data_IF_703602923119
#
_entry.id   IF_703602923119
#
_cell.length_a   1.000
_cell.length_b   1.000
_cell.length_c   1.000
_cell.angle_alpha   90.00
_cell.angle_beta   90.00
_cell.angle_gamma   90.00
#
_symmetry.space_group_name_H-M   'P 1'
#
loop_
_entity.id
_entity.type
_entity.pdbx_description
1 polymer ?
#
# COMPACT_ATOMS: atom_id res chain seq x y z
N UNK A 1 22.41 15.20 -19.93
CA UNK A 1 23.01 14.91 -19.08
C UNK A 1 22.99 13.61 -18.32
N UNK A 2 24.45 13.14 -17.95
CA UNK A 2 24.89 12.02 -17.69
C UNK A 2 24.34 11.84 -16.21
N UNK A 3 23.10 11.50 -15.67
CA UNK A 3 22.82 11.11 -14.61
C UNK A 3 23.56 10.02 -13.03
N UNK A 4 24.71 10.20 -12.54
CA UNK A 4 25.14 9.07 -11.43
C UNK A 4 23.63 8.28 -10.89
N UNK A 5 23.99 7.53 -11.45
CA UNK A 5 23.31 6.09 -10.32
C UNK A 5 23.23 6.68 -8.63
N UNK A 6 21.63 6.59 -8.35
CA UNK A 6 21.54 6.79 -7.00
C UNK A 6 22.60 6.38 -6.32
N UNK A 7 23.44 6.62 -5.44
CA UNK A 7 23.74 6.44 -4.56
C UNK A 7 23.35 5.27 -3.60
N UNK A 8 23.65 4.38 -2.84
CA UNK A 8 23.17 3.54 -2.00
C UNK A 8 24.59 2.53 -1.38
N UNK A 9 23.72 1.90 -0.03
CA UNK A 9 24.48 1.07 0.72
C UNK A 9 23.81 -0.11 0.15
N UNK A 10 24.51 -1.06 0.18
CA UNK A 10 23.83 -2.53 -0.10
C UNK A 10 24.03 -3.54 0.75
N UNK A 11 22.94 -4.01 1.80
CA UNK A 11 22.94 -4.74 3.00
C UNK A 11 22.63 -5.96 2.91
N UNK A 12 23.58 -7.07 2.19
CA UNK A 12 23.06 -8.53 1.90
C UNK A 12 23.95 -9.09 2.93
N UNK A 13 24.92 -8.67 4.06
CA UNK A 13 25.44 -9.43 4.89
C UNK A 13 25.01 -9.08 6.28
N UNK A 14 24.97 -9.65 7.58
CA UNK A 14 24.92 -9.25 8.98
C UNK A 14 25.25 -8.26 9.25
N UNK A 15 26.76 -7.87 8.51
CA UNK A 15 27.82 -6.78 9.16
C UNK A 15 27.45 -5.39 8.58
N UNK A 16 27.19 -5.37 7.09
CA UNK A 16 26.57 -3.88 6.66
C UNK A 16 25.30 -3.52 6.84
N UNK A 17 24.30 -4.85 7.31
CA UNK A 17 23.02 -4.15 7.92
C UNK A 17 23.24 -3.63 9.40
N UNK A 18 23.96 -4.61 10.28
CA UNK A 18 23.90 -3.89 11.34
C UNK A 18 24.68 -2.67 11.66
N UNK A 19 25.31 -2.69 10.74
CA UNK A 19 25.95 -0.47 11.05
C UNK A 19 25.03 0.12 10.29
N UNK A 20 23.54 -0.25 9.23
CA UNK A 20 23.51 0.70 8.61
C UNK A 20 22.11 0.81 9.59
N UNK A 21 21.36 0.31 10.82
CA UNK A 21 20.57 0.11 12.15
C UNK A 21 20.15 1.37 12.50
N UNK A 22 21.69 1.90 12.92
CA UNK A 22 21.87 2.68 13.90
C UNK A 22 21.27 4.81 13.42
N UNK A 23 21.52 4.25 12.09
CA UNK A 23 21.67 5.75 11.41
C UNK A 23 19.56 5.90 11.06
N UNK A 24 19.36 4.93 10.77
CA UNK A 24 17.51 4.83 10.57
C UNK A 24 17.45 4.62 12.42
N UNK A 25 17.41 4.19 12.80
CA UNK A 25 17.13 4.13 14.75
C UNK A 25 16.85 6.24 15.24
N UNK A 26 18.55 6.66 14.89
CA UNK A 26 18.20 7.97 14.89
C UNK A 26 17.20 8.93 13.79
N UNK A 27 16.67 8.66 13.17
CA UNK A 27 16.65 8.91 11.96
C UNK A 27 14.65 9.72 12.46
N UNK A 28 14.61 11.08 12.44
CA UNK A 28 13.56 11.42 12.53
C UNK A 28 12.10 10.98 12.13
N UNK A 29 12.05 10.37 10.76
CA UNK A 29 11.67 9.65 9.71
C UNK A 29 12.61 8.57 8.91
N UNK A 30 11.85 7.46 8.54
CA UNK A 30 12.65 6.81 7.53
C UNK A 30 11.29 6.73 6.23
N UNK A 31 12.03 6.81 4.89
CA UNK A 31 11.41 6.28 3.83
C UNK A 31 11.76 5.14 3.11
N UNK A 32 10.37 4.30 2.95
CA UNK A 32 10.35 2.92 2.93
C UNK A 32 9.39 2.31 2.11
N UNK A 33 10.44 1.29 1.37
CA UNK A 33 9.54 1.06 -0.38
C UNK A 33 9.99 -0.67 -0.03
N UNK A 34 9.11 -1.61 -1.40
CA UNK A 34 9.72 -2.98 -0.89
C UNK A 34 9.37 -3.53 -1.85
N UNK A 35 10.71 -4.27 -2.68
CA UNK A 35 10.94 -5.46 -3.60
C UNK A 35 10.40 -6.59 -3.70
N UNK A 36 10.08 -7.08 -4.80
CA UNK A 36 9.99 -8.42 -4.57
C UNK A 36 9.17 -9.18 -6.02
N UNK A 37 8.51 -10.45 -5.39
CA UNK A 37 7.85 -11.37 -6.51
C UNK A 37 6.46 -11.54 -6.07
N UNK A 38 5.53 -10.93 -6.61
CA UNK A 38 4.19 -10.79 -6.67
C UNK A 38 3.74 -10.44 -5.31
N UNK A 39 4.31 -9.15 -4.65
CA UNK A 39 4.00 -8.41 -3.32
C UNK A 39 3.02 -8.50 -3.29
N UNK A 40 2.07 -8.80 -1.90
CA UNK A 40 0.35 -8.91 -1.90
C UNK A 40 0.26 -9.74 -2.20
N UNK A 41 0.48 -10.94 -3.20
CA UNK A 41 -0.43 -11.64 -3.79
C UNK A 41 -0.32 -13.18 -3.17
N UNK A 42 -0.55 -14.46 -2.99
CA UNK A 42 -0.27 -15.66 -2.51
C UNK A 42 0.70 -15.96 -3.34
N UNK A 43 1.64 -16.77 -2.60
CA UNK A 43 3.09 -17.11 -3.06
C UNK A 43 3.68 -15.77 -3.43
N UNK A 44 3.65 -15.14 -3.16
CA UNK A 44 4.74 -13.39 -3.43
C UNK A 44 5.80 -13.29 -2.12
N UNK A 45 6.90 -12.74 -2.67
CA UNK A 45 8.24 -13.33 -1.72
C UNK A 45 8.83 -12.13 -1.77
N UNK A 46 8.78 -11.63 -0.36
CA UNK A 46 9.72 -10.23 -0.38
C UNK A 46 11.41 -10.29 -0.57
N UNK A 47 11.63 -9.36 -1.56
CA UNK A 47 13.12 -10.04 -1.53
C UNK A 47 14.24 -8.63 -1.13
N UNK A 48 13.35 -8.03 -1.13
CA UNK A 48 14.20 -6.60 -0.73
C UNK A 48 13.48 -5.16 0.35
N UNK A 49 14.09 -4.72 1.26
CA UNK A 49 13.26 -3.29 1.91
C UNK A 49 14.82 -2.59 1.61
N UNK A 50 13.50 -1.21 1.39
CA UNK A 50 14.35 -0.22 0.67
C UNK A 50 14.12 0.76 1.85
N UNK A 51 15.20 1.74 2.49
CA UNK A 51 14.97 2.60 3.59
C UNK A 51 15.72 3.90 3.26
N UNK A 52 15.60 4.73 3.10
CA UNK A 52 15.89 6.32 3.15
C UNK A 52 16.09 6.43 4.48
N UNK A 53 17.36 7.08 5.20
CA UNK A 53 17.00 8.12 6.24
C UNK A 53 16.25 9.04 5.90
N UNK A 54 15.83 10.21 6.77
CA UNK A 54 15.24 11.36 6.19
C UNK A 54 16.28 12.11 5.36
N UNK A 55 15.16 12.61 4.36
CA UNK A 55 15.92 13.49 3.07
C UNK A 55 16.56 12.59 1.83
N UNK A 56 16.26 11.18 2.42
CA UNK A 56 17.18 10.17 1.75
C UNK A 56 18.52 10.94 0.99
N UNK A 57 19.27 11.01 2.71
CA UNK A 57 20.41 11.53 2.93
C UNK A 57 21.53 10.35 2.71
N UNK A 58 20.63 8.84 3.17
CA UNK A 58 21.41 7.62 3.07
C UNK A 58 20.50 6.79 2.40
N UNK A 59 21.02 6.11 1.97
CA UNK A 59 19.93 5.02 1.17
C UNK A 59 20.30 3.73 1.87
N UNK A 60 19.66 2.33 2.18
CA UNK A 60 20.17 1.34 2.56
C UNK A 60 19.27 0.59 1.37
N UNK A 61 19.48 -0.99 0.74
CA UNK A 61 18.64 -1.48 0.61
C UNK A 61 19.23 -2.85 1.22
N UNK A 62 18.72 -3.44 1.94
CA UNK A 62 18.38 -5.13 2.74
C UNK A 62 17.99 -5.46 1.80
N UNK A 63 19.12 -6.56 1.18
CA UNK A 63 18.60 -8.01 0.89
C UNK A 63 18.15 -9.18 1.93
N UNK A 64 16.77 -8.96 2.00
CA UNK A 64 16.10 -10.08 2.60
C UNK A 64 16.60 -11.72 2.65
N UNK A 65 16.44 -12.06 1.35
CA UNK A 65 16.76 -12.99 0.62
C UNK A 65 18.23 -13.93 1.18
N UNK A 66 19.14 -12.85 1.04
CA UNK A 66 20.65 -12.83 1.20
C UNK A 66 20.85 -12.80 2.90
N UNK A 67 20.01 -11.69 3.57
CA UNK A 67 20.32 -12.04 4.97
C UNK A 67 19.83 -13.33 5.49
N UNK A 68 18.56 -13.86 5.36
CA UNK A 68 18.14 -14.96 6.02
C UNK A 68 18.45 -16.34 5.53
N UNK A 69 19.50 -16.32 3.88
CA UNK A 69 20.63 -17.31 4.01
C UNK A 69 22.10 -17.51 4.82
N UNK A 70 21.96 -16.11 4.94
CA UNK A 70 23.25 -16.11 5.85
C UNK A 70 22.95 -16.52 7.61
N UNK A 71 22.28 -15.80 8.18
CA UNK A 71 21.30 -16.21 9.63
C UNK A 71 20.87 -17.86 9.28
N UNK A 72 20.74 -18.57 8.38
CA UNK A 72 20.47 -20.13 8.22
C UNK A 72 21.66 -20.87 8.32
N UNK A 73 23.16 -20.16 7.65
CA UNK A 73 24.33 -21.40 8.01
C UNK A 73 24.77 -20.95 9.05
N UNK A 74 24.67 -19.79 9.91
CA UNK A 74 25.40 -19.24 10.88
C UNK A 74 25.35 -20.16 13.13
N UNK A 75 24.34 -21.15 12.69
CA UNK A 75 24.46 -21.85 13.74
C UNK A 75 23.24 -22.17 14.75
N UNK A 76 22.15 -23.39 14.61
CA UNK A 76 21.36 -23.60 15.68
C UNK A 76 20.69 -24.98 14.86
N UNK A 77 20.75 -26.15 15.01
CA UNK A 77 19.72 -26.61 14.17
C UNK A 77 18.29 -27.24 15.07
N UNK A 78 18.23 -26.18 16.02
CA UNK A 78 16.56 -26.27 16.95
C UNK A 78 16.29 -25.33 16.69
N UNK A 79 15.25 -25.53 15.65
CA UNK A 79 14.02 -24.67 15.69
C UNK A 79 13.14 -23.76 15.96
N UNK A 80 13.43 -24.22 18.09
CA UNK A 80 12.46 -23.90 18.59
C UNK A 80 13.55 -22.65 19.59
N UNK A 81 14.89 -22.67 18.97
CA UNK A 81 15.73 -21.56 19.53
C UNK A 81 15.69 -20.39 18.61
N UNK A 82 15.33 -19.93 17.40
CA UNK A 82 14.18 -19.13 16.25
C UNK A 82 14.30 -17.63 16.58
N UNK A 83 14.26 -17.63 18.25
CA UNK A 83 14.00 -16.19 19.04
C UNK A 83 15.73 -15.36 18.63
N UNK A 84 16.15 -15.90 18.34
CA UNK A 84 17.45 -14.53 18.25
C UNK A 84 17.03 -13.03 17.85
N UNK A 85 17.16 -12.45 18.47
CA UNK A 85 16.27 -11.03 18.51
C UNK A 85 17.30 -9.93 18.26
N UNK A 86 19.02 -10.49 18.00
CA UNK A 86 20.23 -9.75 17.45
C UNK A 86 19.90 -10.12 16.18
N UNK A 87 19.29 -11.28 15.21
CA UNK A 87 19.43 -11.00 13.75
C UNK A 87 19.39 -9.25 13.22
N UNK A 88 20.11 -9.49 12.24
CA UNK A 88 19.59 -7.71 11.42
C UNK A 88 18.71 -7.75 10.84
N UNK A 89 17.61 -8.89 10.42
CA UNK A 89 16.38 -8.71 10.32
C UNK A 89 15.45 -8.38 11.71
N UNK A 90 15.73 -9.34 12.58
CA UNK A 90 14.95 -9.07 13.90
C UNK A 90 15.02 -7.19 14.41
N UNK A 91 16.05 -6.27 14.21
CA UNK A 91 16.63 -5.73 14.23
C UNK A 91 15.73 -4.57 13.70
N UNK A 92 15.81 -4.63 12.39
CA UNK A 92 15.12 -4.42 11.13
C UNK A 92 14.02 -4.43 11.48
N UNK A 93 13.19 -5.20 11.50
CA UNK A 93 11.72 -5.33 12.07
C UNK A 93 11.43 -4.55 13.35
N UNK A 94 12.19 -4.22 14.24
CA UNK A 94 11.86 -3.58 15.64
C UNK A 94 12.25 -1.89 15.25
N UNK A 95 12.55 -2.09 14.05
CA UNK A 95 12.90 -0.12 14.01
C UNK A 95 11.42 -0.01 12.97
N UNK A 96 10.99 -1.19 12.03
CA UNK A 96 9.69 -0.93 11.50
C UNK A 96 8.54 -1.03 12.47
N UNK A 97 8.60 -1.72 13.08
CA UNK A 97 7.65 -1.47 14.73
C UNK A 97 7.65 -0.65 15.68
N UNK A 98 8.53 0.27 15.78
CA UNK A 98 8.80 1.25 16.69
C UNK A 98 8.00 2.47 16.13
N UNK A 99 7.30 2.76 17.31
CA UNK A 99 5.96 4.27 16.67
C UNK A 99 6.86 5.47 16.73
N UNK A 100 8.12 5.82 17.51
CA UNK A 100 8.58 6.62 17.45
C UNK A 100 9.57 6.81 16.33
N UNK A 101 9.57 6.10 15.33
CA UNK A 101 10.17 6.17 13.98
C UNK A 101 8.77 6.56 12.96
N UNK A 102 8.82 7.18 12.43
CA UNK A 102 8.17 7.50 11.38
C UNK A 102 8.37 6.71 10.04
N UNK A 103 7.24 6.03 9.67
CA UNK A 103 7.34 5.15 8.16
C UNK A 103 6.78 6.39 7.03
N UNK A 104 7.61 7.02 6.35
CA UNK A 104 6.68 7.32 4.95
C UNK A 104 6.80 6.65 3.73
N UNK A 105 5.99 6.38 2.97
CA UNK A 105 5.16 5.12 2.32
C UNK A 105 4.53 5.66 1.38
N UNK A 106 4.41 5.35 -0.05
CA UNK A 106 3.49 5.40 -1.00
C UNK A 106 3.05 3.61 -1.07
N UNK A 107 1.21 4.09 -0.54
CA UNK A 107 0.52 2.75 -0.70
C UNK A 107 1.09 1.28 -0.02
N UNK A 108 1.20 1.49 1.28
CA UNK A 108 2.00 0.46 2.10
C UNK A 108 1.34 -0.50 2.35
N UNK A 109 -0.17 -0.76 1.43
CA UNK A 109 -0.90 -2.15 1.76
C UNK A 109 -0.12 -3.39 1.44
N UNK A 110 0.50 -3.37 1.28
CA UNK A 110 1.11 -4.81 0.18
C UNK A 110 2.41 -4.93 1.28
N UNK A 111 3.12 -3.66 1.23
CA UNK A 111 4.50 -3.50 1.88
C UNK A 111 4.14 -4.29 3.67
N UNK A 112 3.28 -3.36 3.74
CA UNK A 112 2.96 -3.93 5.35
C UNK A 112 2.37 -5.56 5.17
N UNK A 113 1.59 -5.92 4.38
CA UNK A 113 1.54 -7.60 4.49
C UNK A 113 2.49 -8.26 4.76
N UNK A 114 3.35 -8.12 3.48
CA UNK A 114 4.72 -8.59 3.51
C UNK A 114 5.78 -8.22 4.60
N UNK A 115 5.92 -7.41 5.19
CA UNK A 115 7.14 -6.86 6.12
C UNK A 115 6.31 -7.71 7.45
N UNK A 116 4.77 -7.66 7.86
CA UNK A 116 4.71 -8.38 9.01
C UNK A 116 4.58 -9.86 8.76
N UNK A 117 4.58 -10.38 7.37
CA UNK A 117 4.63 -11.92 7.56
C UNK A 117 5.79 -12.49 7.27
N UNK A 118 7.08 -11.87 6.44
CA UNK A 118 8.15 -12.14 6.36
C UNK A 118 9.24 -12.01 7.65
N UNK A 119 8.78 -10.63 8.53
CA UNK A 119 9.86 -9.96 9.22
C UNK A 119 9.32 -10.61 10.72
N UNK A 120 7.99 -10.61 10.97
CA UNK A 120 6.89 -10.35 12.09
C UNK A 120 6.61 -8.93 12.66
N UNK A 121 7.09 -7.68 11.94
CA UNK A 121 7.28 -6.48 12.03
C UNK A 121 5.20 -5.84 12.25
N UNK A 122 4.77 -5.71 12.86
CA UNK A 122 3.66 -4.75 12.58
C UNK A 122 4.02 -3.54 13.12
N UNK A 123 4.03 -2.76 11.88
CA UNK A 123 4.48 -1.61 11.65
C UNK A 123 3.57 -0.47 12.35
N UNK A 124 3.81 0.70 12.57
CA UNK A 124 3.63 1.21 13.28
C UNK A 124 4.06 2.98 12.93
N UNK A 125 3.16 4.20 13.05
CA UNK A 125 3.82 5.05 12.43
C UNK A 125 3.78 5.80 11.29
N UNK A 126 3.42 4.93 10.73
CA UNK A 126 3.02 4.63 9.36
C UNK A 126 2.41 6.19 8.46
N UNK A 127 3.06 6.89 7.63
CA UNK A 127 2.40 7.71 6.77
C UNK A 127 2.56 7.66 5.21
N UNK A 128 1.32 7.71 4.86
CA UNK A 128 1.20 6.97 2.92
C UNK A 128 0.56 8.32 2.42
N UNK A 129 1.99 8.40 1.85
CA UNK A 129 1.59 9.73 1.21
C UNK A 129 0.73 9.81 0.08
N UNK A 130 -0.02 8.49 -0.67
CA UNK A 130 -1.25 8.38 -1.27
C UNK A 130 -2.52 8.63 -1.23
N UNK A 131 -2.29 8.90 0.58
CA UNK A 131 -3.77 9.47 1.60
C UNK A 131 -3.63 10.46 1.58
N UNK A 132 -2.46 11.21 1.79
CA UNK A 132 -1.94 12.80 2.04
C UNK A 132 -2.26 13.36 0.32
N UNK A 133 -2.71 12.99 -0.67
CA UNK A 133 -2.43 13.04 -2.08
C UNK A 133 -4.32 13.24 -2.11
N UNK A 134 -4.62 12.18 -1.53
CA UNK A 134 -6.45 12.35 -1.68
C UNK A 134 -7.00 13.58 -0.75
N UNK A 135 -6.48 13.60 0.57
CA UNK A 135 -6.67 14.60 1.40
C UNK A 135 -6.56 15.99 0.65
N UNK A 136 -5.63 16.22 -0.18
CA UNK A 136 -5.60 17.36 -0.44
C UNK A 136 -6.38 17.86 -1.63
N UNK A 137 -6.93 16.77 -2.47
CA UNK A 137 -7.84 16.78 -3.68
C UNK A 137 -9.38 17.77 -3.05
N UNK A 138 -9.35 17.15 -1.81
CA UNK A 138 -10.54 17.57 -1.11
C UNK A 138 -10.52 18.71 -0.11
N UNK A 139 -9.39 19.26 0.40
CA UNK A 139 -9.11 20.36 0.77
C UNK A 139 -8.85 21.77 -0.12
N UNK A 140 -8.37 21.67 -0.73
CA UNK A 140 -8.27 22.61 -2.11
C UNK A 140 -9.62 22.91 -2.67
N UNK A 141 -10.41 22.03 -2.43
CA UNK A 141 -12.14 22.26 -2.58
C UNK A 141 -11.99 22.12 -4.29
N UNK A 142 -11.26 21.48 -5.39
CA UNK A 142 -11.03 20.97 -6.32
C UNK A 142 -11.83 19.31 -6.81
N UNK A 143 -11.68 18.54 -5.58
CA UNK A 143 -12.28 17.37 -6.21
C UNK A 143 -13.79 17.06 -5.57
N UNK A 144 -14.61 17.73 -6.49
CA UNK A 144 -16.25 17.85 -6.25
C UNK A 144 -16.76 16.34 -6.60
N UNK A 145 -17.89 15.84 -6.33
CA UNK A 145 -17.94 14.61 -6.51
C UNK A 145 -18.18 14.13 -8.17
N UNK A 146 -18.17 14.67 -9.25
CA UNK A 146 -18.12 14.66 -10.19
C UNK A 146 -16.95 13.97 -10.85
N UNK A 147 -15.99 15.24 -10.13
CA UNK A 147 -14.20 14.84 -10.67
C UNK A 147 -13.64 13.51 -10.38
N UNK A 148 -14.19 13.29 -8.63
CA UNK A 148 -14.11 11.76 -8.23
C UNK A 148 -14.79 10.73 -9.45
N UNK A 149 -16.01 11.11 -9.23
CA UNK A 149 -16.23 9.88 -10.27
C UNK A 149 -15.86 9.67 -11.51
N UNK A 150 -15.79 11.01 -12.26
CA UNK A 150 -14.68 11.00 -13.32
C UNK A 150 -13.06 10.50 -13.88
N UNK A 151 -12.39 10.45 -12.64
CA UNK A 151 -11.06 9.36 -11.84
C UNK A 151 -11.54 8.19 -11.89
N UNK A 152 -12.50 7.61 -11.48
CA UNK A 152 -12.87 6.34 -11.29
C UNK A 152 -13.11 5.84 -13.04
N UNK A 153 -13.60 6.81 -13.25
CA UNK A 153 -14.26 6.03 -15.20
C UNK A 153 -13.05 6.53 -15.93
N UNK A 154 -11.69 7.44 -15.96
CA UNK A 154 -10.84 7.61 -16.69
C UNK A 154 -10.06 6.56 -16.35
N UNK A 155 -9.30 6.38 -15.07
CA UNK A 155 -8.39 5.23 -14.14
C UNK A 155 -8.24 4.06 -14.49
N UNK A 156 -9.63 3.89 -15.33
CA UNK A 156 -9.34 2.11 -16.04
C UNK A 156 -10.19 1.99 -17.11
N UNK A 157 -10.39 2.58 -17.81
CA UNK A 157 -11.73 2.39 -19.04
C UNK A 157 -12.45 0.79 -18.41
N UNK A 158 -12.93 1.37 -17.60
CA UNK A 158 -13.76 -0.38 -17.13
C UNK A 158 -14.83 0.48 -16.22
N UNK A 159 -15.42 1.45 -16.96
CA UNK A 159 -17.23 1.47 -16.18
C UNK A 159 -17.83 2.83 -16.82
N UNK A 160 -18.47 2.34 -18.03
CA UNK A 160 -19.07 3.85 -18.60
C UNK A 160 -19.38 4.78 -17.69
N UNK A 161 -19.53 5.74 -18.22
CA UNK A 161 -19.94 7.38 -17.78
C UNK A 161 -21.32 7.26 -17.66
N UNK A 162 -21.90 6.37 -18.67
CA UNK A 162 -23.46 5.87 -18.69
C UNK A 162 -23.33 5.32 -16.64
N UNK A 163 -23.15 3.91 -17.03
CA UNK A 163 -23.28 3.07 -16.09
C UNK A 163 -22.98 3.91 -14.46
N UNK A 164 -21.81 4.91 -14.38
CA UNK A 164 -21.98 5.50 -13.57
C UNK A 164 -23.22 6.27 -12.62
N UNK A 165 -23.56 7.57 -13.70
CA UNK A 165 -24.48 8.01 -13.35
C UNK A 165 -25.80 7.74 -12.83
N UNK A 166 -26.09 6.29 -13.68
CA UNK A 166 -27.03 5.26 -13.31
C UNK A 166 -26.94 4.86 -11.78
N UNK A 167 -25.76 5.03 -11.66
CA UNK A 167 -25.81 4.00 -9.74
C UNK A 167 -24.61 5.15 -9.07
N UNK A 168 -24.72 6.01 -9.13
CA UNK A 168 -24.17 7.27 -8.01
C UNK A 168 -24.04 6.77 -6.83
N UNK A 169 -25.61 5.90 -6.39
CA UNK A 169 -24.93 5.64 -5.12
C UNK A 169 -23.84 4.62 -4.77
N UNK A 170 -23.48 3.94 -5.82
CA UNK A 170 -22.93 2.25 -5.32
C UNK A 170 -21.65 3.49 -5.91
N UNK A 171 -20.92 4.39 -6.10
CA UNK A 171 -19.98 5.51 -6.12
C UNK A 171 -19.81 6.50 -5.01
N UNK A 172 -20.43 6.72 -3.96
CA UNK A 172 -20.47 7.33 -2.76
C UNK A 172 -18.91 7.00 -1.97
N UNK A 173 -18.06 7.90 -1.64
CA UNK A 173 -17.28 8.01 -1.06
C UNK A 173 -16.05 7.08 -1.58
N UNK A 174 -16.45 6.79 -2.89
CA UNK A 174 -15.10 5.71 -3.33
C UNK A 174 -13.97 7.02 -3.79
N UNK A 175 -12.76 6.68 -3.49
CA UNK A 175 -11.95 7.34 -4.55
C UNK A 175 -10.85 6.47 -5.09
N UNK A 176 -10.83 6.89 -6.33
CA UNK A 176 -9.40 6.05 -7.23
C UNK A 176 -8.12 6.51 -6.76
N UNK A 177 -7.64 5.66 -6.50
CA UNK A 177 -6.12 5.81 -5.96
C UNK A 177 -4.69 5.85 -7.55
N UNK A 178 -3.99 6.71 -7.05
CA UNK A 178 -3.12 7.07 -8.30
C UNK A 178 -1.58 6.20 -7.93
N UNK A 179 -0.87 5.88 -9.21
CA UNK A 179 0.13 5.41 -8.88
C UNK A 179 1.40 6.81 -8.76
N UNK A 180 2.45 6.29 -8.07
CA UNK A 180 3.91 7.40 -7.93
C UNK A 180 4.27 7.85 -8.43
N UNK A 181 4.79 7.18 -9.87
CA UNK A 181 4.46 7.68 -10.77
C UNK A 181 3.71 9.21 -11.73
N UNK A 182 2.48 8.46 -11.57
CA UNK A 182 1.41 9.67 -11.76
C UNK A 182 1.44 10.82 -10.82
N UNK A 183 1.81 10.67 -9.48
CA UNK A 183 1.58 11.65 -8.85
C UNK A 183 2.88 12.82 -8.57
N UNK A 184 4.47 12.04 -9.04
CA UNK A 184 5.92 12.87 -9.94
C UNK A 184 5.05 13.77 -10.77
N UNK A 185 4.32 13.38 -11.31
CA UNK A 185 4.24 14.11 -13.09
C UNK A 185 3.38 15.01 -12.50
N UNK A 186 2.05 14.77 -12.07
CA UNK A 186 1.02 15.73 -11.88
C UNK A 186 1.91 16.94 -10.64
N UNK A 187 3.00 16.43 -9.85
CA UNK A 187 3.56 17.79 -8.68
C UNK A 187 4.71 18.17 -9.50
N UNK A 188 4.76 18.03 -11.01
CA UNK A 188 6.22 18.94 -11.92
C UNK A 188 7.51 18.36 -10.98
N UNK A 189 7.62 16.74 -10.66
CA UNK A 189 8.93 16.71 -10.11
C UNK A 189 9.75 16.06 -11.13
N UNK A 190 10.87 16.50 -11.35
CA UNK A 190 11.91 15.96 -12.62
C UNK A 190 11.69 14.37 -12.40
N UNK A 191 11.22 13.75 -13.26
CA UNK A 191 11.68 12.11 -13.16
C UNK A 191 12.66 11.33 -14.63
N UNK A 192 13.18 11.23 -14.17
CA UNK A 192 14.08 10.16 -15.50
C UNK A 192 12.48 8.87 -15.96
N UNK A 193 12.55 8.67 -17.37
CA UNK A 193 11.92 7.48 -17.95
C UNK A 193 12.83 6.62 -17.11
N UNK A 194 11.28 5.59 -17.26
CA UNK A 194 12.11 4.07 -16.75
C UNK A 194 13.05 3.46 -17.40
N UNK A 195 14.18 3.42 -16.39
CA UNK A 195 15.27 2.40 -17.18
C UNK A 195 14.79 1.46 -18.24
N UNK A 196 15.13 1.43 -19.40
CA UNK A 196 14.91 0.53 -20.45
C UNK A 196 15.37 -0.99 -20.05
N UNK A 197 16.04 -1.08 -20.04
CA UNK A 197 16.76 -2.78 -18.92
C UNK A 197 16.24 -2.96 -18.01
N UNK A 198 15.27 -2.26 -17.06
CA UNK A 198 14.83 -2.84 -16.32
C UNK A 198 13.30 -3.07 -16.55
N UNK A 199 12.55 -2.32 -17.47
CA UNK A 199 11.45 -2.55 -18.58
C UNK A 199 11.46 -3.65 -19.32
N UNK A 200 12.76 -3.66 -19.97
CA UNK A 200 13.43 -5.24 -20.51
C UNK A 200 13.19 -6.40 -19.71
N UNK A 201 13.78 -6.39 -18.73
CA UNK A 201 13.40 -7.62 -17.87
C UNK A 201 12.45 -7.63 -17.00
N UNK A 202 11.65 -6.25 -16.51
CA UNK A 202 10.17 -6.93 -16.07
C UNK A 202 9.73 -7.68 -17.66
N UNK A 203 9.71 -7.36 -18.42
CA UNK A 203 8.98 -8.05 -19.99
C UNK A 203 9.00 -9.61 -19.80
N UNK A 204 10.62 -9.61 -19.78
CA UNK A 204 10.98 -11.23 -20.04
C UNK A 204 10.56 -12.01 -18.24
N UNK A 205 10.61 -11.35 -17.14
CA UNK A 205 10.82 -12.37 -16.23
C UNK A 205 9.72 -12.02 -15.17
N UNK A 206 9.20 -10.96 -15.76
CA UNK A 206 7.60 -9.97 -14.90
C UNK A 206 8.33 -9.91 -13.53
N UNK A 207 7.77 -9.94 -12.16
CA UNK A 207 8.23 -9.96 -10.54
C UNK A 207 9.18 -10.69 -10.41
N UNK A 208 9.69 -11.85 -11.26
CA UNK A 208 10.50 -12.94 -10.39
C UNK A 208 12.13 -12.72 -10.85
N UNK A 209 12.35 -11.60 -11.29
CA UNK A 209 14.04 -10.70 -11.64
C UNK A 209 14.02 -10.67 -10.30
N UNK A 210 13.34 -10.03 -9.24
CA UNK A 210 13.72 -9.82 -7.83
C UNK A 210 14.29 -11.17 -7.07
N UNK A 211 14.20 -12.17 -7.57
CA UNK A 211 14.48 -13.35 -6.96
C UNK A 211 15.87 -13.79 -7.52
N UNK A 212 16.45 -13.20 -8.63
CA UNK A 212 17.67 -13.66 -9.35
C UNK A 212 19.00 -13.43 -8.23
N UNK A 213 19.85 -13.94 -8.14
CA UNK A 213 20.84 -13.66 -7.46
C UNK A 213 22.73 -14.31 -8.14
N UNK A 214 23.29 -13.40 -8.10
CA UNK A 214 23.78 -12.04 -7.53
C UNK A 214 22.33 -10.71 -8.25
N UNK A 215 22.17 -10.13 -7.67
CA UNK A 215 20.83 -9.55 -8.19
C UNK A 215 21.38 -7.79 -8.90
N UNK A 216 20.84 -7.81 -10.29
CA UNK A 216 21.76 -7.33 -11.13
C UNK A 216 21.18 -5.82 -10.51
N UNK A 217 22.65 -5.10 -11.12
CA UNK A 217 23.49 -3.68 -10.22
C UNK A 217 21.99 -2.87 -10.46
N UNK A 218 21.01 -2.81 -11.87
CA UNK A 218 19.85 -2.02 -12.56
C UNK A 218 19.13 -2.26 -11.43
N UNK A 219 18.98 -2.97 -10.74
CA UNK A 219 17.29 -3.22 -9.89
C UNK A 219 17.31 -3.11 -8.98
N UNK A 220 19.00 -2.78 -8.23
CA UNK A 220 19.40 -2.32 -6.40
C UNK A 220 19.23 -0.61 -6.97
N UNK A 221 19.94 -0.48 -7.74
CA UNK A 221 19.98 1.18 -8.33
C UNK A 221 17.88 1.77 -8.37
N UNK A 222 17.74 1.17 -9.22
CA UNK A 222 16.15 0.98 -9.31
C UNK A 222 15.33 1.40 -7.87
N UNK A 223 15.65 0.17 -7.12
CA UNK A 223 15.27 -0.11 -5.99
C UNK A 223 15.39 1.45 -4.86
N UNK A 224 17.00 1.26 -4.93
CA UNK A 224 17.46 3.19 -4.58
C UNK A 224 16.61 3.99 -4.51
N UNK A 225 16.66 4.39 -6.28
CA UNK A 225 15.82 5.39 -6.84
C UNK A 225 14.28 5.56 -6.54
N UNK A 226 13.48 4.78 -6.52
CA UNK A 226 12.16 5.10 -5.47
C UNK A 226 12.12 6.05 -4.13
N UNK A 227 13.28 5.01 -3.24
CA UNK A 227 12.75 5.69 -2.21
C UNK A 227 13.34 7.55 -2.26
N UNK A 228 14.59 8.00 -3.03
CA UNK A 228 14.63 9.19 -3.85
C UNK A 228 13.09 10.08 -3.96
N UNK A 229 12.57 9.00 -5.01
CA UNK A 229 11.23 9.47 -5.42
C UNK A 229 10.41 9.76 -4.59
N UNK A 230 10.52 8.46 -3.42
CA UNK A 230 9.22 8.93 -2.11
C UNK A 230 9.92 10.39 -1.34
N UNK A 231 11.12 10.15 -1.05
CA UNK A 231 11.61 11.74 -0.78
C UNK A 231 10.88 12.96 -1.20
N UNK A 232 11.27 12.87 -2.19
CA UNK A 232 11.13 14.17 -3.32
C UNK A 232 9.09 14.74 -3.05
N UNK A 233 8.52 13.76 -2.96
CA UNK A 233 6.98 13.91 -3.11
C UNK A 233 6.76 14.13 -1.30
N UNK A 234 7.60 13.40 -0.71
CA UNK A 234 7.22 13.64 0.97
C UNK A 234 7.93 15.24 0.87
N UNK A 235 9.11 15.55 0.34
CA UNK A 235 9.30 17.13 0.66
C UNK A 235 8.46 18.01 0.00
N UNK A 236 7.99 17.91 -1.49
CA UNK A 236 6.35 18.47 -2.25
C UNK A 236 4.97 18.40 -1.16
N UNK A 237 4.83 17.88 -0.77
CA UNK A 237 3.68 17.46 0.05
C UNK A 237 3.94 18.29 1.48
N UNK A 238 4.80 18.50 2.30
CA UNK A 238 4.84 19.72 2.84
C UNK A 238 5.23 21.02 2.40
N UNK A 239 6.00 21.35 1.52
CA UNK A 239 6.05 22.62 0.71
C UNK A 239 4.78 22.56 0.34
N UNK A 240 4.02 22.22 -0.08
CA UNK A 240 2.34 22.17 -0.40
C UNK A 240 1.48 22.45 0.29
N UNK A 241 2.10 22.22 1.75
CA UNK A 241 0.94 22.35 3.15
C UNK A 241 -0.12 21.35 3.14
N UNK A 242 0.45 19.62 2.22
CA UNK A 242 -0.91 18.87 2.13
C UNK A 242 -0.62 18.47 3.29
N UNK A 243 0.63 17.96 4.32
CA UNK A 243 1.39 17.28 5.05
C UNK A 243 1.33 18.68 6.25
N UNK A 244 1.11 18.81 7.19
CA UNK A 244 1.05 20.22 8.57
C UNK A 244 0.72 19.40 9.29
N UNK A 245 1.17 20.47 10.49
CA UNK A 245 1.47 20.10 12.35
C UNK A 245 -0.16 19.24 12.29
N UNK A 246 -0.99 20.07 12.01
CA UNK A 246 -2.59 19.82 11.88
C UNK A 246 -3.46 18.82 11.06
N UNK A 247 -3.20 18.55 9.76
CA UNK A 247 -2.94 17.08 9.02
C UNK A 247 -2.55 16.45 9.35
N UNK A 248 -1.41 15.89 9.83
CA UNK A 248 -0.50 15.18 10.18
C UNK A 248 -1.24 13.85 10.92
N UNK A 249 -1.51 13.96 12.75
CA UNK A 249 -2.37 13.25 13.23
C UNK A 249 -3.62 12.55 12.57
N UNK A 250 -4.56 13.09 11.52
CA UNK A 250 -5.45 12.43 11.10
C UNK A 250 -4.70 11.41 10.06
N UNK A 251 -3.59 11.91 8.89
CA UNK A 251 -3.14 11.70 8.25
C UNK A 251 -2.58 10.07 8.93
N UNK A 252 -1.81 10.00 9.84
CA UNK A 252 -1.24 8.74 10.61
C UNK A 252 -2.21 8.06 10.92
N UNK A 253 -3.70 8.25 11.78
CA UNK A 253 -4.50 7.35 12.08
C UNK A 253 -4.67 6.54 10.30
N UNK A 254 -5.25 6.89 9.58
CA UNK A 254 -5.39 7.00 8.17
C UNK A 254 -4.54 5.84 7.61
N UNK A 255 -3.21 6.08 7.70
CA UNK A 255 -2.72 5.71 7.61
C UNK A 255 -1.86 4.08 7.89
N UNK A 256 -2.41 4.06 9.24
CA UNK A 256 -2.60 3.25 10.04
C UNK A 256 -3.30 1.73 9.33
N UNK A 257 -4.93 2.35 9.61
CA UNK A 257 -5.94 2.07 8.90
C UNK A 257 -5.42 1.31 7.48
N UNK A 258 -4.97 2.17 6.59
CA UNK A 258 -5.04 1.51 5.05
C UNK A 258 -3.68 0.74 5.05
N UNK A 259 -2.47 0.49 6.02
CA UNK A 259 -1.42 -0.48 5.89
C UNK A 259 -2.04 -2.15 6.62
N UNK A 260 -3.67 -1.92 7.49
CA UNK A 260 -4.20 -2.91 7.93
C UNK A 260 -5.52 -3.90 7.01
N UNK A 261 -5.37 -2.72 5.98
CA UNK A 261 -6.78 -3.04 4.99
C UNK A 261 -6.71 -4.20 4.33
N UNK A 262 -5.75 -5.24 4.14
CA UNK A 262 -5.27 -6.34 3.64
C UNK A 262 -5.12 -7.69 4.67
N UNK A 263 -5.10 -6.98 5.92
CA UNK A 263 -4.94 -8.14 7.47
C UNK A 263 -5.71 -9.06 6.98
N UNK A 264 -7.57 -8.70 6.90
CA UNK A 264 -8.72 -9.65 6.79
C UNK A 264 -8.66 -10.69 5.88
N UNK A 265 -7.99 -10.36 4.59
CA UNK A 265 -8.20 -10.98 3.42
C UNK A 265 -7.22 -11.62 3.13
N UNK A 266 -5.81 -11.66 3.48
CA UNK A 266 -4.35 -11.84 3.71
C UNK A 266 -4.21 -11.50 2.23
N UNK A 267 -3.15 -12.71 1.62
CA UNK A 267 -2.96 -12.93 -0.05
C UNK A 267 -3.67 -13.81 -0.30
N UNK A 268 -3.91 -12.93 -1.53
CA UNK A 268 -5.11 -13.70 -1.91
C UNK A 268 -4.43 -13.94 -3.64
N UNK A 269 -4.92 -15.38 -4.54
CA UNK A 269 -4.55 -15.61 -5.59
C UNK A 269 -4.65 -14.42 -7.04
N UNK A 270 -3.88 -14.28 -8.05
CA UNK A 270 -3.94 -13.16 -8.79
C UNK A 270 -5.64 -12.99 -9.62
N UNK A 271 -6.24 -14.03 -9.69
CA UNK A 271 -7.04 -13.94 -10.52
C UNK A 271 -8.46 -13.40 -9.48
N UNK A 272 -8.45 -13.81 -7.88
CA UNK A 272 -9.18 -13.11 -7.16
C UNK A 272 -10.31 -11.93 -7.10
N UNK A 273 -11.17 -11.69 -7.36
CA UNK A 273 -11.65 -10.30 -7.68
C UNK A 273 -12.00 -9.66 -7.18
N UNK A 274 -11.83 -9.62 -5.41
CA UNK A 274 -11.68 -8.97 -4.77
C UNK A 274 -10.44 -8.78 -3.97
N UNK A 275 -9.34 -8.94 -4.92
CA UNK A 275 -7.29 -8.76 -4.63
C UNK A 275 -7.33 -7.39 -4.59
N UNK A 276 -6.30 -6.81 -4.75
CA UNK A 276 -5.73 -5.48 -4.60
C UNK A 276 -6.15 -4.83 -5.76
N UNK A 277 -6.31 -3.23 -5.95
CA UNK A 277 -6.65 -2.61 -6.97
C UNK A 277 -6.36 -1.16 -6.90
N UNK A 278 -6.72 -0.54 -7.47
CA UNK A 278 -6.63 1.53 -7.38
C UNK A 278 -8.08 1.81 -7.24
N UNK A 279 -8.55 1.22 -6.36
CA UNK A 279 -9.67 1.81 -5.41
C UNK A 279 -9.23 2.05 -3.88
N UNK A 280 -9.69 3.00 -3.19
CA UNK A 280 -9.49 3.76 -1.69
C UNK A 280 -10.45 2.72 -0.96
N UNK A 281 -9.65 1.85 0.03
CA UNK A 281 -10.57 0.82 0.56
C UNK A 281 -11.47 2.03 1.82
N UNK A 282 -12.83 1.81 1.45
CA UNK A 282 -14.02 2.27 2.87
C UNK A 282 -13.43 2.10 4.08
N UNK A 283 -13.82 3.48 4.38
CA UNK A 283 -13.45 3.67 6.02
C UNK A 283 -11.80 4.32 6.53
N UNK A 284 -11.28 4.04 5.61
CA UNK A 284 -9.53 4.61 6.12
C UNK A 284 -9.64 5.66 6.03
N UNK A 285 -9.92 6.90 5.43
CA UNK A 285 -10.45 8.13 5.65
C UNK A 285 -11.06 8.83 7.12
N UNK A 286 -12.06 7.79 7.47
CA UNK A 286 -13.20 8.10 8.76
C UNK A 286 -13.26 7.00 9.23
N UNK A 287 -12.82 6.59 10.29
CA UNK A 287 -13.00 5.61 11.41
C UNK A 287 -14.61 5.45 11.49
N UNK A 288 -14.88 4.22 11.25
CA UNK A 288 -16.44 3.54 11.40
C UNK A 288 -17.01 4.21 12.42
N UNK A 289 -18.17 4.36 12.37
CA UNK A 289 -18.95 4.85 13.52
C UNK A 289 -20.41 3.95 13.52
N UNK A 290 -20.50 3.36 14.46
CA UNK A 290 -21.64 2.29 14.90
C UNK A 290 -21.37 1.07 14.71
N UNK A 291 -22.73 0.40 13.90
CA UNK A 291 -22.26 -1.50 13.90
C UNK A 291 -21.56 -1.43 12.53
N UNK A 292 -20.31 -2.64 13.30
CA UNK A 292 -19.13 -2.95 11.68
C UNK A 292 -20.14 -4.41 11.96
N UNK A 293 -19.58 -4.59 9.97
CA UNK A 293 -19.81 -6.03 9.70
C UNK A 293 -19.01 -6.20 8.50
N UNK A 294 -18.59 -7.67 8.39
CA UNK A 294 -17.53 -8.21 7.71
C UNK A 294 -18.20 -8.30 6.05
N UNK A 295 -17.25 -7.90 4.97
CA UNK A 295 -17.80 -7.89 3.50
C UNK A 295 -17.45 -9.07 3.33
N UNK A 296 -18.22 -9.83 2.33
CA UNK A 296 -18.24 -11.17 1.75
C UNK A 296 -17.30 -10.99 0.67
N UNK A 297 -16.95 -10.25 0.56
CA UNK A 297 -15.98 -10.08 -0.93
C UNK A 297 -14.49 -10.01 0.18
N UNK A 298 -13.59 -8.87 0.11
CA UNK A 298 -12.30 -8.59 0.87
C UNK A 298 -12.58 -8.67 2.23
N UNK A 299 -13.64 -9.36 2.75
CA UNK A 299 -13.59 -9.80 4.32
C UNK A 299 -13.36 -8.72 5.09
N UNK A 300 -13.09 -7.58 4.91
CA UNK A 300 -12.28 -6.66 5.70
C UNK A 300 -13.87 -6.03 6.58
N UNK A 301 -13.59 -5.53 7.77
CA UNK A 301 -14.73 -5.21 8.75
C UNK A 301 -14.66 -3.86 8.61
N UNK A 302 -16.38 -3.39 8.11
CA UNK A 302 -16.31 -1.63 8.14
C UNK A 302 -17.84 -1.56 8.13
N UNK A 303 -18.14 -0.09 8.18
CA UNK A 303 -19.28 0.43 9.10
C UNK A 303 -20.52 -0.05 8.01
N UNK A 304 -21.59 0.03 8.36
CA UNK A 304 -22.79 -0.65 7.82
C UNK A 304 -23.02 1.01 5.98
N UNK A 305 -22.46 2.05 6.07
CA UNK A 305 -22.30 2.86 5.22
C UNK A 305 -21.38 2.55 4.40
N UNK A 306 -20.62 1.69 4.29
CA UNK A 306 -19.98 1.46 3.45
C UNK A 306 -20.46 0.26 2.42
N UNK A 307 -22.07 0.05 2.85
CA UNK A 307 -22.73 -1.60 1.89
C UNK A 307 -23.67 -0.50 1.71
N UNK A 308 -24.27 -0.96 0.70
CA UNK A 308 -25.24 -0.60 -0.66
C UNK A 308 -26.77 -0.48 0.14
N UNK A 309 -27.23 0.40 0.73
CA UNK A 309 -29.06 -0.01 0.85
C UNK A 309 -29.85 0.54 -0.30
N UNK A 310 -30.62 -0.92 -0.97
CA UNK A 310 -31.00 -1.00 -1.82
C UNK A 310 -33.03 -1.31 -0.84
N UNK A 311 -33.87 -0.56 -1.75
CA UNK A 311 -35.29 -0.56 -1.34
C UNK A 311 -35.43 -1.33 -2.69
N UNK A 312 -36.20 -2.57 -2.56
CA UNK A 312 -36.87 -3.66 -3.68
C UNK A 312 -38.71 -2.63 -3.89
N UNK A 313 -38.96 -2.67 -5.19
CA UNK A 313 -40.10 -2.28 -5.38
C UNK A 313 -41.34 -3.22 -5.13
N UNK A 314 -41.90 -2.43 -4.02
CA UNK A 314 -43.32 -2.86 -3.72
C UNK A 314 -42.98 -3.75 -2.32
N UNK A 315 -41.44 -3.47 -1.68
CA UNK A 315 -41.19 -4.00 -0.18
C UNK A 315 -41.26 -2.92 0.72
N UNK A 316 -41.70 -3.20 1.86
CA UNK A 316 -41.41 -1.81 2.98
C UNK A 316 -40.12 -1.99 3.34
N UNK A 317 -39.59 -3.04 3.44
CA UNK A 317 -38.06 -3.67 3.93
C UNK A 317 -37.05 -2.90 2.87
N UNK A 318 -35.76 -2.27 3.55
CA UNK A 318 -34.61 -2.12 3.08
C UNK A 318 -33.61 -2.77 3.45
N UNK A 319 -33.35 -3.14 2.33
CA UNK A 319 -31.99 -3.98 2.58
C UNK A 319 -30.49 -3.39 2.40
N UNK A 320 -29.68 -4.22 2.83
CA UNK A 320 -27.97 -3.90 2.82
C UNK A 320 -27.77 -5.08 2.19
N UNK A 321 -26.73 -4.60 1.27
CA UNK A 321 -25.79 -5.54 0.88
C UNK A 321 -24.81 -6.49 1.80
N UNK A 322 -24.54 -7.38 1.46
CA UNK A 322 -23.56 -7.98 1.98
C UNK A 322 -21.98 -7.55 1.35
N UNK A 323 -21.87 -7.21 -0.01
CA UNK A 323 -20.51 -6.54 -0.19
C UNK A 323 -20.27 -5.18 -0.10
N UNK A 324 -19.34 -4.67 0.31
CA UNK A 324 -18.62 -3.46 0.17
C UNK A 324 -19.05 -2.73 -0.92
N UNK A 325 -19.12 -1.46 -1.26
CA UNK A 325 -18.80 -0.75 -2.90
C UNK A 325 -18.15 -0.88 -3.42
N UNK A 326 -16.85 -1.31 -2.92
CA UNK A 326 -15.43 -1.41 -3.83
C UNK A 326 -15.27 -2.87 -4.56
N UNK A 327 -15.67 -3.80 -3.12
CA UNK A 327 -15.66 -5.37 -3.99
C UNK A 327 -17.01 -5.26 -5.18
N UNK A 328 -18.61 -4.92 -4.50
CA UNK A 328 -19.20 -4.61 -5.80
C UNK A 328 -18.65 -4.04 -7.21
N UNK A 329 -17.97 -2.82 -7.25
CA UNK A 329 -17.60 -1.67 -8.41
C UNK A 329 -16.15 -3.12 -8.69
N UNK A 330 -15.62 -3.70 -7.77
CA UNK A 330 -14.65 -4.41 -8.67
C UNK A 330 -15.45 -5.26 -9.85
N UNK A 331 -15.97 -6.36 -9.04
CA UNK A 331 -16.77 -7.75 -9.58
C UNK A 331 -17.17 -6.82 -10.88
N UNK A 332 -17.98 -5.51 -11.07
CA UNK A 332 -18.59 -5.07 -12.80
C UNK A 332 -17.31 -5.48 -13.04
N UNK A 333 -15.83 -4.38 -12.86
CA UNK A 333 -15.11 -4.08 -13.29
C UNK A 333 -14.39 -5.31 -14.21
N UNK A 334 -14.54 -6.43 -13.60
CA UNK A 334 -14.00 -7.87 -13.79
C UNK A 334 -15.13 -8.55 -15.13
N UNK A 335 -16.19 -8.22 -14.44
CA UNK A 335 -17.18 -8.33 -15.60
C UNK A 335 -17.58 -10.08 -15.11
N UNK A 336 -17.35 -10.23 -14.31
CA UNK A 336 -18.05 -11.33 -13.25
C UNK A 336 -19.37 -11.58 -13.38
N UNK A 337 -20.10 -12.78 -13.98
CA UNK A 337 -21.71 -12.68 -13.28
C UNK A 337 -21.40 -12.92 -11.89
N UNK A 338 -21.87 -11.59 -11.07
CA UNK A 338 -22.62 -11.52 -9.66
C UNK A 338 -23.32 -11.16 -9.53
N UNK A 339 -24.53 -12.37 -10.08
CA UNK A 339 -25.58 -12.26 -9.20
C UNK A 339 -25.14 -12.28 -8.38
N UNK A 340 -25.47 -11.10 -6.92
CA UNK A 340 -25.23 -10.90 -5.88
C UNK A 340 -26.07 -12.03 -5.22
N UNK A 341 -25.49 -12.75 -4.14
CA UNK A 341 -26.46 -13.88 -3.61
C UNK A 341 -26.40 -12.57 -2.36
N UNK A 342 -27.95 -12.52 -2.47
CA UNK A 342 -28.44 -11.26 -1.88
C UNK A 342 -28.97 -11.82 -0.22
N UNK A 343 -27.70 -12.40 0.60
CA UNK A 343 -27.97 -12.35 1.93
C UNK A 343 -27.49 -10.91 2.23
N UNK A 344 -29.57 -10.95 2.45
CA UNK A 344 -29.64 -9.56 3.51
C UNK A 344 -29.53 -9.83 4.57
N UNK A 345 -28.79 -8.56 5.24
CA UNK A 345 -29.45 -8.02 6.86
C UNK A 345 -30.66 -7.56 6.82
N UNK A 346 -31.74 -8.03 7.44
CA UNK A 346 -32.76 -7.05 7.89
C UNK A 346 -32.28 -6.29 8.68
N UNK A 347 -31.73 -4.80 8.60
CA UNK A 347 -31.77 -3.98 10.00
C UNK A 347 -33.14 -3.47 10.18
N UNK A 348 -33.37 -3.83 11.10
CA UNK A 348 -34.38 -3.09 12.67
C UNK A 348 -33.52 -1.65 12.95
N UNK A 349 -34.09 -0.96 11.98
CA UNK A 349 -33.32 0.81 13.09
C UNK A 349 -34.86 1.33 13.20
N UNK A 350 -35.17 0.69 14.46
CA UNK A 350 -35.76 1.18 15.72
C UNK A 350 -35.07 2.31 15.79
N UNK A 351 -35.98 3.56 16.10
CA UNK A 351 -34.85 4.97 15.89
C UNK A 351 -34.90 5.68 17.79
#
# INVERSE_FOLDING_TARGET
MDVTPPAFIYCADPGTANWALPYLEASPYIILDCEGMNIGQAGGVLSLVCVGSAHARDVFVFDVLALRASESSGGSADPSSRTDQSSALARLARVLADPGVRKVMWDCRNDYLEIKEVLGAAMRGVLDLQLAEIGARGEDGWEGAGRREGRIAAGGRRVSWRFLRDNRGLFKGVHALKGMEQALRESKIPMQGKDADVVAMHKADGSAMWLQRPLHPKLLAYAAHDIYMLDALYAKFLHDRWITPHTEPALLEQSARYALALSYQGRVAPEDVFGSCGLLPLDVLREPRGLTVPCAGCRRIQGLDCFMLQQMRGQRVRHRSNLCRVCQIKAIIKKVDFTPMLTYVVVNERH
#
